data_IF_696058047573
#
_entry.id   IF_696058047573
#
_cell.length_a   1.000
_cell.length_b   1.000
_cell.length_c   1.000
_cell.angle_alpha   90.00
_cell.angle_beta   90.00
_cell.angle_gamma   90.00
#
_symmetry.space_group_name_H-M   'P 1'
#
loop_
_entity.id
_entity.type
_entity.pdbx_description
1 polymer ?
#
# COMPACT_ATOMS: atom_id res chain seq x y z
N UNK A 1 -44.16 -62.74 -37.29
CA UNK A 1 -43.28 -62.01 -38.04
C UNK A 1 -43.52 -60.34 -37.15
N UNK A 2 -43.13 -60.70 -35.77
CA UNK A 2 -43.57 -59.43 -34.77
C UNK A 2 -42.33 -58.34 -34.64
N UNK A 3 -42.45 -57.28 -35.50
CA UNK A 3 -41.16 -56.65 -35.07
C UNK A 3 -41.33 -55.70 -33.61
N UNK A 4 -39.73 -55.93 -33.15
CA UNK A 4 -39.30 -55.06 -31.85
C UNK A 4 -39.33 -53.54 -32.30
N UNK A 5 -39.85 -52.76 -31.52
CA UNK A 5 -39.63 -51.32 -31.32
C UNK A 5 -38.63 -50.92 -30.15
N UNK A 6 -37.33 -50.65 -30.45
CA UNK A 6 -36.56 -50.42 -29.51
C UNK A 6 -36.39 -48.56 -28.82
N UNK A 7 -37.37 -48.36 -27.98
CA UNK A 7 -37.27 -47.45 -27.93
C UNK A 7 -36.03 -46.35 -27.29
N UNK A 8 -35.10 -45.91 -27.98
CA UNK A 8 -34.13 -45.26 -28.32
C UNK A 8 -34.48 -43.75 -26.62
N UNK A 9 -33.73 -43.99 -25.69
CA UNK A 9 -33.96 -43.38 -24.50
C UNK A 9 -32.57 -42.22 -25.19
N UNK A 10 -33.32 -41.09 -25.21
CA UNK A 10 -32.81 -39.42 -25.56
C UNK A 10 -32.37 -38.80 -24.07
N UNK A 11 -31.04 -39.00 -23.83
CA UNK A 11 -30.55 -38.35 -22.85
C UNK A 11 -30.24 -37.49 -22.69
N UNK A 12 -31.09 -36.49 -22.42
CA UNK A 12 -30.56 -34.87 -22.15
C UNK A 12 -29.82 -34.78 -21.33
N UNK A 13 -28.36 -34.42 -22.33
CA UNK A 13 -27.61 -33.54 -21.40
C UNK A 13 -27.42 -32.03 -21.75
N UNK A 14 -28.26 -31.52 -21.25
CA UNK A 14 -28.99 -29.37 -21.26
C UNK A 14 -27.73 -28.88 -20.46
N UNK A 15 -26.58 -28.42 -21.03
CA UNK A 15 -26.03 -28.08 -20.64
C UNK A 15 -25.41 -27.33 -19.40
N UNK A 16 -24.68 -27.91 -18.76
CA UNK A 16 -24.25 -27.96 -17.27
C UNK A 16 -22.78 -27.12 -17.31
N UNK A 17 -22.58 -26.13 -18.63
CA UNK A 17 -21.49 -25.33 -18.81
C UNK A 17 -21.86 -23.96 -18.79
N UNK A 18 -21.87 -23.27 -17.80
CA UNK A 18 -22.02 -21.61 -18.05
C UNK A 18 -22.28 -20.98 -16.59
N UNK A 19 -21.53 -21.26 -15.77
CA UNK A 19 -21.39 -20.62 -14.10
C UNK A 19 -20.09 -21.21 -13.71
N UNK A 20 -18.91 -20.98 -14.26
CA UNK A 20 -17.41 -20.96 -13.68
C UNK A 20 -16.36 -19.68 -14.31
N UNK A 21 -16.75 -19.02 -13.29
CA UNK A 21 -15.69 -17.34 -13.91
C UNK A 21 -16.36 -16.04 -12.59
N UNK A 22 -16.37 -16.51 -11.42
CA UNK A 22 -16.50 -15.70 -10.58
C UNK A 22 -15.60 -16.08 -9.36
N UNK A 23 -14.36 -15.41 -9.23
CA UNK A 23 -13.38 -15.57 -7.79
C UNK A 23 -12.03 -15.30 -8.04
N UNK A 24 -11.95 -13.89 -9.27
CA UNK A 24 -10.86 -13.02 -9.57
C UNK A 24 -10.50 -12.90 -8.32
N UNK A 25 -9.25 -12.91 -7.35
CA UNK A 25 -8.49 -12.72 -6.42
C UNK A 25 -8.61 -11.14 -6.51
N UNK A 26 -8.54 -10.30 -5.07
CA UNK A 26 -8.34 -8.96 -4.87
C UNK A 26 -6.98 -9.39 -4.80
N UNK A 27 -5.64 -9.27 -5.80
CA UNK A 27 -4.29 -8.92 -5.37
C UNK A 27 -3.93 -7.80 -4.98
N UNK A 28 -4.09 -7.33 -3.54
CA UNK A 28 -3.92 -5.96 -2.63
C UNK A 28 -2.10 -6.16 -3.56
N UNK A 29 -1.96 -4.87 -4.17
CA UNK A 29 -0.18 -4.77 -4.55
C UNK A 29 0.35 -4.01 -3.31
N UNK A 30 1.44 -4.43 -3.48
CA UNK A 30 2.33 -3.90 -2.66
C UNK A 30 2.87 -2.77 -3.37
N UNK A 31 3.18 -1.64 -2.93
CA UNK A 31 3.19 -0.47 -3.89
C UNK A 31 4.67 -1.12 -4.08
N UNK A 32 5.57 -0.31 -5.07
CA UNK A 32 6.76 -0.72 -5.35
C UNK A 32 7.55 0.66 -4.98
N UNK A 33 8.79 0.00 -4.51
CA UNK A 33 9.06 1.26 -3.32
C UNK A 33 9.91 2.22 -3.92
N UNK A 34 9.43 2.83 -4.99
CA UNK A 34 9.83 4.32 -5.46
C UNK A 34 8.76 5.09 -5.71
N UNK A 35 7.38 4.53 -5.44
CA UNK A 35 6.14 4.85 -5.44
C UNK A 35 6.38 5.76 -3.80
N UNK A 36 5.91 4.38 -3.35
CA UNK A 36 6.01 4.60 -1.78
C UNK A 36 6.71 5.84 -1.02
N UNK A 37 8.54 5.79 -1.77
CA UNK A 37 9.34 6.93 -1.17
C UNK A 37 9.10 8.18 -1.64
N UNK A 38 8.56 8.12 -2.72
CA UNK A 38 8.02 9.54 -3.23
C UNK A 38 7.24 9.97 -2.28
N UNK A 39 5.91 9.31 -1.71
CA UNK A 39 4.63 10.05 -1.20
C UNK A 39 5.19 10.10 0.21
N UNK A 40 6.63 9.57 0.63
CA UNK A 40 7.05 9.32 1.93
C UNK A 40 7.50 10.94 2.00
N UNK A 41 8.48 11.24 0.68
CA UNK A 41 8.99 11.91 0.74
C UNK A 41 8.40 13.63 0.64
N UNK A 42 7.03 13.40 -0.01
CA UNK A 42 6.04 14.81 -0.15
C UNK A 42 5.41 14.78 0.94
N UNK A 43 5.23 13.83 2.62
CA UNK A 43 5.02 13.93 3.30
C UNK A 43 5.84 14.87 4.11
N UNK A 44 7.12 14.29 4.13
CA UNK A 44 8.34 15.64 4.83
C UNK A 44 8.32 16.74 3.73
N UNK A 45 8.68 17.00 2.66
CA UNK A 45 8.44 17.86 1.48
C UNK A 45 7.10 19.11 2.64
N UNK A 46 5.82 18.44 2.50
CA UNK A 46 4.80 19.25 3.29
C UNK A 46 5.52 20.06 4.57
N UNK A 47 5.79 19.54 5.46
CA UNK A 47 6.24 19.37 7.03
C UNK A 47 7.51 20.83 6.31
N UNK A 48 8.25 20.68 5.69
CA UNK A 48 8.83 21.47 5.84
C UNK A 48 8.66 22.75 4.93
N UNK A 49 7.44 22.57 4.09
CA UNK A 49 6.99 24.18 3.74
C UNK A 49 6.13 24.81 4.67
N UNK A 50 5.27 23.96 5.58
CA UNK A 50 4.57 24.60 6.73
C UNK A 50 5.40 25.17 7.71
N UNK A 51 6.69 25.42 7.78
CA UNK A 51 7.98 25.39 9.06
C UNK A 51 8.93 26.70 8.62
N UNK A 52 8.63 27.83 8.32
CA UNK A 52 9.56 28.48 7.20
C UNK A 52 10.77 28.45 8.08
N UNK A 53 10.82 28.37 9.69
CA UNK A 53 12.35 28.60 9.93
C UNK A 53 12.84 26.91 9.58
N UNK A 54 12.46 25.88 9.17
CA UNK A 54 12.64 24.64 8.74
C UNK A 54 13.34 25.31 7.22
N UNK A 55 12.02 25.60 6.57
CA UNK A 55 12.51 26.05 5.17
C UNK A 55 14.18 26.89 4.93
N UNK A 56 13.73 27.29 6.18
CA UNK A 56 15.14 28.39 5.89
C UNK A 56 16.64 27.62 6.20
N UNK A 57 16.25 26.51 6.99
CA UNK A 57 17.78 25.92 7.36
C UNK A 57 17.64 24.15 7.19
N UNK A 58 17.06 23.63 6.28
CA UNK A 58 16.95 22.23 5.91
C UNK A 58 18.22 21.76 5.58
N UNK A 59 19.02 21.38 5.78
CA UNK A 59 20.30 20.36 5.62
C UNK A 59 20.03 19.05 4.58
N UNK A 60 19.68 18.06 5.14
CA UNK A 60 19.22 17.17 4.36
C UNK A 60 17.77 16.18 4.88
N UNK A 61 17.68 15.33 3.97
CA UNK A 61 16.03 14.71 4.14
C UNK A 61 16.51 13.61 3.98
N UNK A 62 16.37 12.44 5.03
CA UNK A 62 16.68 10.42 4.99
C UNK A 62 15.54 10.44 4.84
N UNK A 63 15.61 9.69 3.75
CA UNK A 63 14.49 8.66 3.36
C UNK A 63 14.19 6.94 4.59
N UNK A 64 15.15 6.58 4.62
CA UNK A 64 15.38 5.38 5.42
C UNK A 64 14.87 5.84 7.28
N UNK A 65 15.87 6.50 7.24
CA UNK A 65 15.42 7.17 8.98
C UNK A 65 14.06 7.69 8.67
N UNK A 66 13.36 8.45 7.88
CA UNK A 66 12.66 9.34 7.83
C UNK A 66 12.35 10.88 8.66
N UNK A 67 13.84 11.36 8.75
CA UNK A 67 13.98 12.44 9.36
C UNK A 67 14.52 13.88 8.00
N UNK A 68 13.97 14.42 8.58
CA UNK A 68 14.38 15.92 8.03
C UNK A 68 15.79 16.47 8.95
N UNK A 69 16.72 16.75 9.30
CA UNK A 69 18.10 17.60 9.56
C UNK A 69 17.70 18.74 8.99
N UNK A 70 17.89 19.90 10.27
CA UNK A 70 18.00 21.35 9.64
C UNK A 70 18.73 22.26 10.76
N UNK A 71 18.87 23.16 10.70
CA UNK A 71 19.49 24.32 11.82
C UNK A 71 20.77 23.69 12.23
N UNK A 72 21.37 24.11 13.56
CA UNK A 72 22.14 23.19 13.97
C UNK A 72 21.60 22.31 15.17
N UNK A 73 21.67 21.55 14.34
CA UNK A 73 21.82 20.69 15.07
C UNK A 73 20.30 19.64 15.48
N UNK A 74 19.14 20.34 14.73
CA UNK A 74 17.73 19.92 14.68
C UNK A 74 17.54 18.95 13.69
N UNK A 75 16.51 18.32 14.31
CA UNK A 75 15.75 17.24 13.49
C UNK A 75 14.57 17.01 13.51
N UNK A 76 13.50 16.71 12.55
CA UNK A 76 12.48 16.46 12.69
C UNK A 76 12.10 15.09 12.11
N UNK A 77 11.49 14.23 13.19
CA UNK A 77 11.35 12.51 12.57
C UNK A 77 10.09 12.21 12.59
N UNK A 78 10.03 11.54 11.41
CA UNK A 78 8.32 11.50 10.94
C UNK A 78 8.76 9.96 11.47
N UNK A 79 7.21 9.08 11.58
CA UNK A 79 7.00 7.45 11.17
C UNK A 79 5.79 7.25 11.17
N UNK A 80 5.18 5.95 10.73
CA UNK A 80 4.20 5.19 10.44
C UNK A 80 3.71 5.33 11.46
N UNK A 81 2.02 5.16 11.21
CA UNK A 81 1.08 5.17 12.41
C UNK A 81 1.47 3.26 12.67
N UNK A 82 1.55 3.03 14.06
CA UNK A 82 1.28 1.23 14.00
C UNK A 82 -0.24 1.39 13.79
N UNK A 83 -0.50 0.52 12.85
CA UNK A 83 -1.90 0.03 12.68
C UNK A 83 -2.03 -1.88 12.63
N UNK A 84 -2.65 -2.29 13.21
CA UNK A 84 -2.93 -3.96 13.40
C UNK A 84 -3.30 -4.32 11.79
N UNK A 85 -2.55 -4.88 11.32
CA UNK A 85 -2.70 -5.85 9.53
C UNK A 85 -2.90 -7.34 10.14
N UNK A 86 -4.04 -7.58 9.15
CA UNK A 86 -4.32 -8.99 9.28
C UNK A 86 -2.79 -9.88 8.78
N UNK A 87 -2.89 -11.20 9.62
CA UNK A 87 -1.70 -12.08 9.05
C UNK A 87 -1.77 -12.43 7.32
N UNK A 88 -0.70 -11.79 6.68
CA UNK A 88 -0.85 -11.84 5.42
C UNK A 88 -0.98 -10.57 4.63
N UNK A 89 -1.22 -9.66 5.50
CA UNK A 89 -1.60 -8.38 4.44
C UNK A 89 -0.22 -7.63 3.53
N UNK A 90 -0.14 -7.83 2.59
CA UNK A 90 0.69 -7.08 1.21
C UNK A 90 0.36 -5.99 0.75
N UNK A 91 -0.50 -5.31 1.16
CA UNK A 91 -1.12 -3.88 0.75
C UNK A 91 0.49 -2.63 1.02
N UNK A 92 0.13 -1.30 0.91
CA UNK A 92 1.14 -0.42 0.86
C UNK A 92 1.56 -0.16 2.48
N UNK A 93 2.36 0.64 2.67
CA UNK A 93 3.02 1.02 3.84
C UNK A 93 2.01 1.99 4.04
N UNK A 94 1.31 2.27 5.55
CA UNK A 94 0.95 3.31 6.01
C UNK A 94 1.52 4.67 6.14
N UNK A 95 0.86 5.85 5.88
CA UNK A 95 1.61 6.99 5.62
C UNK A 95 2.09 7.13 6.43
N UNK A 96 3.59 8.01 6.22
CA UNK A 96 4.06 8.77 7.64
C UNK A 96 3.59 9.89 8.01
N UNK A 97 3.92 10.25 9.17
CA UNK A 97 3.22 11.29 10.16
C UNK A 97 4.48 12.31 10.97
N UNK A 98 4.64 13.18 10.85
CA UNK A 98 5.07 14.08 12.21
C UNK A 98 5.22 13.16 13.26
N UNK A 99 6.59 13.13 13.93
CA UNK A 99 6.21 12.34 15.28
C UNK A 99 6.93 13.14 16.73
N UNK A 100 8.03 14.00 16.29
CA UNK A 100 8.84 14.62 17.49
C UNK A 100 9.66 15.56 16.73
N UNK A 101 10.01 16.07 17.18
CA UNK A 101 11.04 17.36 16.75
C UNK A 101 12.29 17.02 18.03
N UNK A 102 13.66 17.07 17.94
CA UNK A 102 14.79 17.73 18.82
C UNK A 102 15.48 18.18 18.10
N UNK A 103 16.27 19.40 19.13
CA UNK A 103 17.64 19.89 18.56
C UNK A 103 18.64 19.89 19.69
N UNK A 104 19.64 19.54 19.59
CA UNK A 104 20.59 19.14 20.26
C UNK A 104 21.37 20.43 20.89
N UNK A 105 21.19 21.20 21.84
CA UNK A 105 21.92 21.90 22.46
C UNK A 105 23.20 21.43 22.67
N UNK A 106 23.92 22.86 21.98
CA UNK A 106 25.42 23.29 21.64
C UNK A 106 26.13 23.79 22.89
#
# INVERSE_FOLDING_TARGET
MNRFHNGRRRMKWIGLSGIVLVWASVAVAALPPQYQNMKDLDVMMDYIKKHPEVAATVTSIDLETYTVYYGQGCKAVFGRKETTKPKGFVGPADPLEFKKQSCSER
#
